data_IF_844322647290
#
_entry.id   IF_844322647290
#
_cell.length_a   1.000
_cell.length_b   1.000
_cell.length_c   1.000
_cell.angle_alpha   90.00
_cell.angle_beta   90.00
_cell.angle_gamma   90.00
#
_symmetry.space_group_name_H-M   'P 1'
#
loop_
_entity.id
_entity.type
_entity.pdbx_description
1 polymer ?
#
# COMPACT_ATOMS: atom_id res chain seq x y z
N UNK A 1 1.92 13.59 -17.96
CA UNK A 1 2.58 12.81 -17.92
C UNK A 1 1.59 11.63 -17.59
N UNK A 2 2.22 10.24 -18.29
CA UNK A 2 1.12 8.68 -17.93
C UNK A 2 1.48 8.22 -16.85
N UNK A 3 0.84 8.07 -16.14
CA UNK A 3 0.33 7.06 -15.09
C UNK A 3 0.06 5.98 -15.36
N UNK A 4 0.73 4.28 -14.66
CA UNK A 4 0.12 3.64 -14.96
C UNK A 4 -0.30 2.89 -13.87
N UNK A 5 -1.53 1.92 -13.44
CA UNK A 5 -1.88 1.45 -12.26
C UNK A 5 -1.95 -0.03 -12.71
N UNK A 6 -1.01 -0.65 -11.21
CA UNK A 6 -0.65 -2.16 -10.80
C UNK A 6 -1.36 -2.68 -9.64
N UNK A 7 -1.98 -3.82 -9.87
CA UNK A 7 -2.76 -4.13 -8.45
C UNK A 7 -1.92 -5.44 -8.20
N UNK A 8 -1.49 -5.38 -6.94
CA UNK A 8 -0.34 -6.50 -6.32
C UNK A 8 -1.45 -8.20 -6.40
N UNK A 9 -2.21 -8.26 -6.94
CA UNK A 9 -3.44 -8.91 -6.45
C UNK A 9 -4.15 -9.80 -8.30
N UNK A 10 -3.32 -8.81 -9.14
CA UNK A 10 -3.68 -8.76 -10.51
C UNK A 10 -2.59 -8.38 -11.36
N UNK A 11 -1.22 -9.04 -11.50
CA UNK A 11 0.13 -8.45 -12.35
C UNK A 11 0.02 -7.78 -13.60
N UNK A 12 -1.05 -7.15 -14.13
CA UNK A 12 -1.16 -6.63 -15.09
C UNK A 12 -1.28 -4.96 -14.87
N UNK A 13 -0.65 -4.05 -16.07
CA UNK A 13 -0.14 -2.99 -15.45
C UNK A 13 -1.28 -2.44 -16.67
N UNK A 14 -2.48 -1.19 -16.15
CA UNK A 14 -3.16 -0.52 -16.75
C UNK A 14 -2.73 0.54 -16.90
N UNK A 15 -3.16 1.27 -18.02
CA UNK A 15 -3.23 2.54 -18.19
C UNK A 15 -4.43 3.99 -17.77
N UNK A 16 -3.82 4.57 -16.61
CA UNK A 16 -5.33 5.65 -16.80
C UNK A 16 -5.45 6.02 -17.91
N UNK A 17 -6.85 6.07 -18.05
CA UNK A 17 -7.59 6.46 -19.47
C UNK A 17 -8.01 7.80 -19.34
N UNK A 18 -7.45 8.70 -20.43
CA UNK A 18 -7.53 9.91 -20.60
C UNK A 18 -9.58 10.44 -19.73
N UNK A 19 -10.15 9.38 -20.48
CA UNK A 19 -11.64 9.70 -20.15
C UNK A 19 -12.24 9.13 -18.73
N UNK A 20 -11.48 8.81 -17.79
CA UNK A 20 -11.56 8.76 -16.60
C UNK A 20 -13.19 9.03 -15.81
N UNK A 21 -14.55 8.81 -15.96
CA UNK A 21 -15.53 9.08 -15.59
C UNK A 21 -15.63 9.16 -13.72
N UNK A 22 -15.06 8.54 -12.78
CA UNK A 22 -14.86 8.71 -11.91
C UNK A 22 -12.93 8.24 -11.32
N UNK A 23 -12.96 9.66 -10.32
CA UNK A 23 -11.48 9.97 -10.01
C UNK A 23 -12.07 10.37 -8.73
N UNK A 24 -11.00 9.96 -7.78
CA UNK A 24 -10.67 9.83 -6.23
C UNK A 24 -9.63 10.76 -5.88
N UNK A 25 -9.54 11.82 -5.30
CA UNK A 25 -8.23 12.36 -4.69
C UNK A 25 -8.17 11.60 -3.57
N UNK A 26 -6.63 10.72 -3.20
CA UNK A 26 -6.11 9.78 -2.47
C UNK A 26 -5.02 10.91 -1.69
N UNK A 27 -4.63 11.27 -0.39
CA UNK A 27 -4.14 11.82 -0.07
C UNK A 27 -2.70 10.84 0.11
N UNK A 28 -1.46 11.77 -0.36
CA UNK A 28 0.18 11.29 -0.30
C UNK A 28 0.38 11.29 0.94
N UNK A 29 0.89 10.35 1.68
CA UNK A 29 1.50 10.37 3.31
C UNK A 29 3.01 10.52 3.22
N UNK A 30 3.86 10.91 3.77
CA UNK A 30 5.28 10.58 3.34
C UNK A 30 5.34 9.13 4.54
N UNK A 31 4.92 9.61 6.02
CA UNK A 31 5.74 8.18 7.05
C UNK A 31 4.17 8.43 7.53
N UNK A 32 3.97 7.54 8.14
CA UNK A 32 3.09 7.43 8.77
C UNK A 32 3.37 7.08 10.67
N UNK A 33 3.40 8.29 11.20
CA UNK A 33 3.38 8.10 12.35
C UNK A 33 2.67 7.47 13.01
N UNK A 34 2.38 7.03 14.44
CA UNK A 34 2.00 5.33 15.08
C UNK A 34 0.71 6.68 15.28
N UNK A 35 -0.23 6.11 14.74
CA UNK A 35 -1.63 6.01 14.39
C UNK A 35 -2.38 6.03 13.61
N UNK A 36 -4.32 6.00 13.54
CA UNK A 36 -4.95 5.02 12.32
C UNK A 36 -4.87 5.82 11.28
N UNK A 37 -5.33 5.70 10.22
CA UNK A 37 -5.58 6.39 8.81
C UNK A 37 -6.48 7.53 9.06
N UNK A 38 -7.07 7.82 9.64
CA UNK A 38 -8.07 8.65 9.57
C UNK A 38 -7.62 9.95 10.45
N UNK A 39 -6.35 10.31 10.53
CA UNK A 39 -5.43 11.46 11.21
C UNK A 39 -4.49 11.60 9.90
N UNK A 40 -4.85 11.00 9.14
CA UNK A 40 -4.05 11.25 7.73
C UNK A 40 -3.67 13.19 7.71
N UNK A 41 -4.70 13.55 7.88
CA UNK A 41 -4.63 15.16 7.85
C UNK A 41 -3.92 16.27 8.52
N UNK A 42 -3.66 14.93 9.64
CA UNK A 42 -2.78 15.42 10.89
C UNK A 42 -1.18 15.29 10.94
N UNK A 43 -0.83 14.35 9.51
CA UNK A 43 0.35 13.13 9.99
C UNK A 43 0.98 13.85 8.72
N UNK A 44 1.24 14.76 8.08
CA UNK A 44 1.90 15.24 7.09
C UNK A 44 2.02 14.91 5.67
N UNK A 45 0.39 15.04 5.34
CA UNK A 45 0.32 15.04 3.86
C UNK A 45 1.23 15.41 2.99
N UNK A 46 1.81 14.99 2.25
CA UNK A 46 2.93 15.46 1.30
C UNK A 46 2.37 15.48 -0.43
N UNK A 47 1.37 15.17 -0.78
CA UNK A 47 0.32 15.48 -2.14
C UNK A 47 -0.89 15.10 -2.45
N UNK A 48 -1.48 15.25 -3.48
CA UNK A 48 -2.29 14.18 -3.43
C UNK A 48 -2.29 13.84 -4.96
N UNK A 49 -3.11 12.65 -5.14
CA UNK A 49 -3.16 11.72 -6.06
C UNK A 49 -4.66 11.09 -6.58
N UNK A 50 -5.08 11.31 -8.22
CA UNK A 50 -6.07 11.10 -8.16
C UNK A 50 -5.95 9.95 -9.47
N UNK A 51 -6.57 8.98 -9.08
CA UNK A 51 -7.35 7.24 -8.85
C UNK A 51 -8.39 6.84 -9.34
N UNK A 52 -8.22 6.45 -11.21
CA UNK A 52 -9.75 6.33 -11.28
C UNK A 52 -10.07 4.92 -10.43
N UNK A 53 -11.14 4.83 -9.95
CA UNK A 53 -11.85 3.78 -8.68
C UNK A 53 -11.97 2.45 -9.57
N UNK A 54 -12.45 2.47 -10.96
CA UNK A 54 -12.87 1.11 -11.47
C UNK A 54 -11.45 0.77 -11.67
N UNK A 55 -9.91 1.30 -12.40
CA UNK A 55 -8.98 0.79 -12.69
C UNK A 55 -8.42 0.41 -11.42
N UNK A 56 -8.14 1.19 -10.41
CA UNK A 56 -7.44 1.04 -8.99
C UNK A 56 -8.23 -0.32 -8.09
N UNK A 57 -9.34 -0.75 -8.65
CA UNK A 57 -10.19 -1.41 -7.84
C UNK A 57 -10.61 -1.07 -6.28
N UNK A 58 -11.03 0.25 -6.25
CA UNK A 58 -11.15 0.81 -5.06
C UNK A 58 -12.33 1.36 -4.78
N UNK A 59 -12.33 1.01 -3.37
CA UNK A 59 -14.09 1.46 -2.85
C UNK A 59 -13.98 2.84 -2.11
N UNK A 60 -14.68 3.81 -2.97
CA UNK A 60 -15.21 5.51 -2.52
C UNK A 60 -15.54 5.49 -1.16
N UNK A 61 -16.16 4.15 -0.64
CA UNK A 61 -16.57 4.25 0.89
C UNK A 61 -15.64 4.10 2.17
N UNK A 62 -14.21 3.89 1.80
CA UNK A 62 -12.99 3.57 2.38
C UNK A 62 -12.15 5.20 2.26
N UNK A 63 -11.38 5.33 3.09
CA UNK A 63 -10.50 6.28 3.48
C UNK A 63 -8.77 6.15 2.89
N UNK A 64 -9.19 5.86 1.85
CA UNK A 64 -7.85 5.52 1.33
C UNK A 64 -6.31 6.59 1.56
N UNK A 65 -5.35 6.21 1.62
CA UNK A 65 -4.20 6.73 1.63
C UNK A 65 -3.29 6.34 0.24
N UNK A 66 -1.86 7.08 -0.20
CA UNK A 66 -1.12 6.89 -0.76
C UNK A 66 -0.08 6.55 0.30
N UNK A 67 1.23 5.69 -0.28
CA UNK A 67 2.07 6.06 -0.01
C UNK A 67 3.48 5.72 -0.74
N UNK A 68 4.22 6.71 -1.18
CA UNK A 68 5.71 6.66 -1.31
C UNK A 68 6.59 5.28 -0.90
N UNK A 69 6.86 4.71 -1.95
CA UNK A 69 7.69 3.39 -1.97
C UNK A 69 8.87 3.77 -1.56
N UNK A 70 9.61 3.34 -0.71
CA UNK A 70 11.38 3.63 -0.75
C UNK A 70 11.98 2.17 -0.25
N UNK A 71 12.73 2.05 -0.72
CA UNK A 71 13.81 0.82 -1.18
C UNK A 71 13.22 -0.26 -1.77
N UNK A 72 13.64 -1.48 -2.09
CA UNK A 72 13.63 -2.45 -2.64
C UNK A 72 13.15 -3.65 -1.98
N UNK A 73 12.52 -3.90 -1.08
CA UNK A 73 11.80 -5.45 -0.51
C UNK A 73 10.84 -5.83 -1.13
N UNK A 74 10.16 -4.94 -2.25
CA UNK A 74 9.16 -5.75 -2.29
C UNK A 74 8.92 -5.77 -4.33
N UNK A 75 10.46 -5.85 -4.84
CA UNK A 75 10.62 -5.84 -6.32
C UNK A 75 10.17 -7.10 -7.00
N UNK A 76 10.61 -8.30 -6.18
CA UNK A 76 9.85 -9.31 -6.46
C UNK A 76 7.75 -9.65 -6.58
N UNK A 77 7.18 -8.28 -6.21
CA UNK A 77 6.20 -7.91 -6.33
C UNK A 77 5.73 -7.20 -7.43
N UNK A 78 7.03 -6.78 -7.74
CA UNK A 78 6.99 -5.12 -8.98
C UNK A 78 6.76 -3.88 -8.57
N UNK A 79 6.76 -4.14 -7.33
CA UNK A 79 6.93 -2.73 -6.70
C UNK A 79 8.21 -2.16 -5.86
N UNK A 80 8.55 -0.74 -6.80
CA UNK A 80 9.41 -0.66 -6.89
C UNK A 80 9.92 1.13 -6.14
N UNK A 81 11.05 1.63 -5.72
CA UNK A 81 11.09 2.61 -5.03
C UNK A 81 10.40 4.07 -6.06
N UNK A 82 9.64 5.23 -5.64
CA UNK A 82 9.27 6.08 -6.15
C UNK A 82 8.01 5.53 -6.37
N UNK A 83 7.52 3.97 -6.36
CA UNK A 83 6.16 4.20 -7.03
C UNK A 83 5.10 4.52 -5.21
N UNK A 84 3.82 4.75 -5.77
CA UNK A 84 2.81 5.20 -5.16
C UNK A 84 1.91 3.81 -5.11
N UNK A 85 1.57 3.98 -3.72
CA UNK A 85 0.67 2.31 -3.20
C UNK A 85 -0.51 3.00 -2.71
N UNK A 86 -1.40 3.15 -3.26
CA UNK A 86 -2.66 2.95 -2.97
C UNK A 86 -3.42 1.93 -1.67
N UNK A 87 -3.28 2.12 -0.49
CA UNK A 87 -3.70 1.76 0.63
C UNK A 87 -5.00 2.08 1.37
N UNK A 88 -5.88 0.87 0.82
CA UNK A 88 -7.10 0.93 1.44
C UNK A 88 -7.31 0.34 3.35
N UNK A 89 -7.82 0.99 4.00
CA UNK A 89 -8.25 0.66 5.40
C UNK A 89 -8.87 -0.35 5.20
N UNK A 90 -8.68 -1.89 5.67
CA UNK A 90 -9.60 -2.91 6.10
C UNK A 90 -8.44 -4.02 6.62
N UNK A 91 -9.46 -5.06 7.59
CA UNK A 91 -8.38 -6.13 7.80
C UNK A 91 -8.22 -7.29 6.68
N UNK A 92 -6.43 -7.16 6.68
CA UNK A 92 -6.24 -8.24 5.42
C UNK A 92 -6.46 -9.51 5.99
N UNK A 93 -6.10 -10.47 5.04
CA UNK A 93 -5.94 -11.79 4.74
C UNK A 93 -5.13 -12.27 4.77
N UNK A 94 -4.36 -13.70 4.57
CA UNK A 94 -3.19 -14.46 4.23
C UNK A 94 -2.97 -13.73 2.72
N UNK A 95 -1.66 -13.19 2.47
CA UNK A 95 -1.29 -13.09 0.92
C UNK A 95 -1.21 -11.46 0.82
N UNK A 96 -2.11 -10.65 1.63
CA UNK A 96 -2.24 -9.39 1.00
C UNK A 96 -0.90 -8.92 1.11
N UNK A 97 -0.61 -8.04 0.38
CA UNK A 97 0.47 -6.36 0.79
C UNK A 97 -0.24 -5.48 1.32
N UNK A 98 0.66 -5.31 2.57
CA UNK A 98 0.14 -4.36 3.63
C UNK A 98 1.09 -3.32 3.80
N UNK A 99 0.61 -2.02 4.44
CA UNK A 99 1.24 -1.34 4.95
C UNK A 99 0.90 -1.67 6.56
N UNK A 100 1.99 -1.47 7.50
CA UNK A 100 1.88 -1.89 8.94
C UNK A 100 2.88 -1.01 9.34
N UNK A 101 2.65 -1.03 11.11
CA UNK A 101 3.82 -0.45 11.91
C UNK A 101 4.13 -2.01 12.39
N UNK A 102 5.38 -2.31 12.40
CA UNK A 102 5.78 -3.37 13.46
C UNK A 102 7.15 -2.72 14.00
N UNK A 103 6.74 -2.77 15.20
CA UNK A 103 8.02 -2.26 16.23
C UNK A 103 8.19 -0.80 15.93
N UNK A 104 7.49 -0.34 16.01
CA UNK A 104 7.05 1.33 15.48
C UNK A 104 7.51 1.90 14.69
N UNK A 105 7.80 0.93 13.29
CA UNK A 105 8.42 1.43 11.97
C UNK A 105 7.52 0.98 11.13
N UNK A 106 7.10 1.89 10.13
CA UNK A 106 6.33 1.97 8.76
C UNK A 106 6.92 1.22 7.90
N UNK A 107 6.24 0.18 7.35
CA UNK A 107 6.85 -0.83 6.21
C UNK A 107 5.63 -1.10 5.48
N UNK A 108 6.00 -1.64 4.01
CA UNK A 108 4.87 -2.13 3.38
C UNK A 108 5.60 -3.64 2.88
N UNK A 109 4.95 -4.44 3.03
CA UNK A 109 5.33 -6.00 3.25
C UNK A 109 4.16 -7.19 2.76
N UNK A 110 4.18 -7.98 2.45
CA UNK A 110 3.32 -9.28 2.52
C UNK A 110 3.11 -9.87 3.79
N UNK A 111 1.60 -9.63 3.92
CA UNK A 111 1.07 -10.20 5.29
C UNK A 111 0.87 -12.19 5.16
N UNK A 112 1.39 -12.70 6.12
CA UNK A 112 1.08 -13.56 6.33
C UNK A 112 0.93 -14.13 7.19
N UNK A 113 -0.41 -14.87 7.40
CA UNK A 113 -1.15 -15.47 8.27
C UNK A 113 -1.83 -17.13 7.59
N UNK A 114 -1.11 -17.77 8.63
CA UNK A 114 -1.23 -19.46 8.73
C UNK A 114 -2.24 -19.87 10.03
N UNK A 115 -3.27 -20.39 9.46
CA UNK A 115 -4.22 -21.06 10.81
C UNK A 115 -3.96 -20.56 12.27
N UNK A 116 -3.33 -21.43 12.89
CA UNK A 116 -3.01 -21.36 14.16
C UNK A 116 -1.85 -20.23 15.18
N UNK A 117 -0.81 -19.64 13.95
CA UNK A 117 0.13 -19.27 14.10
C UNK A 117 -0.01 -17.49 14.22
N UNK A 118 0.47 -17.13 14.88
CA UNK A 118 0.21 -15.52 15.03
C UNK A 118 1.72 -14.89 13.49
N UNK A 119 0.31 -13.68 13.11
CA UNK A 119 0.87 -13.22 11.87
C UNK A 119 2.48 -12.87 11.68
N UNK A 120 2.84 -12.62 10.49
CA UNK A 120 3.97 -12.06 10.04
C UNK A 120 4.26 -11.99 9.04
N UNK A 121 5.55 -10.55 8.81
CA UNK A 121 5.30 -9.87 7.29
C UNK A 121 6.78 -10.51 6.99
N UNK A 122 6.53 -10.30 5.44
CA UNK A 122 7.36 -10.67 3.98
C UNK A 122 7.93 -9.87 3.41
N UNK A 123 9.18 -9.58 3.17
CA UNK A 123 9.66 -8.94 2.11
C UNK A 123 9.35 -10.05 0.55
N UNK A 124 8.97 -9.00 -0.79
CA UNK A 124 9.34 -9.74 -1.62
C UNK A 124 10.72 -9.48 -2.47
N UNK A 125 11.05 -10.29 -1.60
CA UNK A 125 12.63 -10.06 -2.27
C UNK A 125 13.71 -11.08 -1.09
N UNK A 126 14.18 -11.95 -1.95
CA UNK A 126 14.96 -13.08 -1.15
C UNK A 126 15.92 -12.15 -0.53
N UNK A 127 16.54 -11.18 -0.33
CA UNK A 127 17.81 -10.95 0.15
C UNK A 127 17.40 -10.24 1.73
N UNK A 128 15.79 -10.13 1.97
CA UNK A 128 15.13 -9.51 3.19
C UNK A 128 14.81 -10.59 4.09
N UNK A 129 15.11 -10.79 5.45
CA UNK A 129 14.80 -11.73 6.38
C UNK A 129 12.71 -11.53 6.28
N UNK A 130 12.72 -12.83 7.06
CA UNK A 130 11.05 -12.67 7.50
C UNK A 130 10.91 -11.17 8.59
N UNK A 131 9.77 -11.09 8.76
CA UNK A 131 9.95 -9.99 9.97
C UNK A 131 9.06 -10.39 11.16
N UNK A 132 9.03 -11.42 11.98
CA UNK A 132 8.25 -11.54 13.49
C UNK A 132 8.15 -10.19 14.01
N UNK A 133 6.91 -9.97 14.43
CA UNK A 133 6.93 -8.83 15.87
C UNK A 133 7.21 -9.36 16.85
N UNK A 134 8.33 -8.38 17.30
CA UNK A 134 8.84 -8.46 18.51
C UNK A 134 7.58 -8.22 19.94
N UNK A 135 7.22 -6.43 19.57
CA UNK A 135 6.49 -6.67 20.81
C UNK A 135 4.80 -6.15 19.94
N UNK A 136 4.94 -5.50 18.53
CA UNK A 136 3.43 -5.33 18.08
C UNK A 136 3.81 -5.28 16.44
N UNK A 137 2.87 -5.14 16.38
CA UNK A 137 2.08 -5.53 14.57
C UNK A 137 1.28 -4.58 14.14
N UNK A 138 0.58 -3.49 13.76
CA UNK A 138 -0.31 -2.74 13.67
C UNK A 138 -0.24 -2.57 12.47
N UNK A 139 -1.40 -3.50 11.44
CA UNK A 139 -1.71 -3.35 10.32
C UNK A 139 -2.73 -2.16 9.89
N UNK A 140 -1.96 -1.33 8.76
CA UNK A 140 -2.65 0.12 8.53
C UNK A 140 -3.83 -0.13 7.15
N UNK A 141 -3.77 -0.75 6.71
CA UNK A 141 -4.40 -1.29 5.34
C UNK A 141 -3.79 -2.24 4.82
N UNK A 142 -4.51 -2.38 3.67
CA UNK A 142 -3.69 -3.44 2.51
C UNK A 142 -4.03 -2.55 1.02
N UNK A 143 -3.16 -2.92 0.64
CA UNK A 143 -2.66 -2.54 -1.24
C UNK A 143 -2.95 -2.51 -2.12
N UNK A 144 -3.83 -1.78 -2.62
CA UNK A 144 -5.01 -1.63 -3.42
C UNK A 144 -4.74 -1.65 -4.84
N UNK A 145 -3.24 -0.83 -5.14
CA UNK A 145 -3.27 -0.68 -6.55
C UNK A 145 -1.78 0.18 -6.66
N UNK A 146 -0.82 -0.25 -7.48
CA UNK A 146 0.34 0.41 -7.37
C UNK A 146 -0.09 1.26 -8.84
N UNK A 147 0.65 3.26 -8.52
CA UNK A 147 0.93 3.92 -9.70
C UNK A 147 2.20 4.66 -9.90
N UNK A 148 2.32 4.50 -10.96
CA UNK A 148 4.05 4.60 -11.71
C UNK A 148 4.03 5.88 -12.23
N UNK A 149 4.80 6.53 -12.42
CA UNK A 149 4.65 7.77 -13.26
C UNK A 149 5.93 7.32 -14.30
N UNK A 150 5.69 7.36 -16.15
CA UNK A 150 6.60 7.04 -16.84
C UNK A 150 7.63 8.29 -16.96
#
# INVERSE_FOLDING_TARGET
>A
RTFRIYRPDAPEMNEIPDDATEVVEVPIVGDIAAGYPDRVESTGEIGRLQVDIASAGYSSRRRSFALQVRGDSMVDAEIYEGDMVVIEPREPIDGDVVAALIDGETTLKRFIKKDSEPPYLKAENKFYPELYPINELTVQGVAKAVVRSL
#
